data_IF_178286376436
#
_entry.id   IF_178286376436
#
_cell.length_a   1.000
_cell.length_b   1.000
_cell.length_c   1.000
_cell.angle_alpha   90.00
_cell.angle_beta   90.00
_cell.angle_gamma   90.00
#
_symmetry.space_group_name_H-M   'P 1'
#
loop_
_entity.id
_entity.type
_entity.pdbx_description
1 polymer ?
#
# COMPACT_ATOMS: atom_id res chain seq x y z
N UNK A 1 -4.25 24.63 12.13
CA UNK A 1 -3.04 24.04 11.57
C UNK A 1 -4.05 22.22 10.90
N UNK A 2 -3.97 22.03 9.65
CA UNK A 2 -4.82 21.29 8.81
C UNK A 2 -4.56 19.76 9.11
N UNK A 3 -4.61 18.91 10.55
CA UNK A 3 -4.27 17.49 10.50
C UNK A 3 -4.63 17.04 9.44
N UNK A 4 -3.68 16.19 8.80
CA UNK A 4 -3.95 15.24 7.83
C UNK A 4 -4.93 14.48 8.05
N UNK A 5 -6.19 13.93 7.98
CA UNK A 5 -6.99 12.24 8.02
C UNK A 5 -5.97 11.60 7.84
N UNK A 6 -5.90 10.46 9.22
CA UNK A 6 -4.97 9.11 9.02
C UNK A 6 -5.22 8.26 7.68
N UNK A 7 -7.03 8.37 7.29
CA UNK A 7 -6.69 7.76 5.88
C UNK A 7 -5.97 8.11 4.66
N UNK A 8 -5.54 9.25 5.10
CA UNK A 8 -5.01 9.88 3.99
C UNK A 8 -3.65 8.91 3.46
N UNK A 9 -2.95 8.36 4.72
CA UNK A 9 -1.71 7.18 4.43
C UNK A 9 -1.92 5.74 4.45
N UNK A 10 -3.53 5.57 3.89
CA UNK A 10 -3.86 4.13 3.56
C UNK A 10 -3.99 4.12 2.25
N UNK A 11 -3.33 3.13 1.69
CA UNK A 11 -3.76 3.13 0.19
C UNK A 11 -5.44 2.54 -0.27
N UNK A 12 -5.64 2.51 -1.37
CA UNK A 12 -6.75 1.47 -2.35
C UNK A 12 -6.65 0.09 -1.60
N UNK A 13 -5.24 -0.21 -1.85
CA UNK A 13 -5.03 -1.50 -1.74
C UNK A 13 -4.82 -1.82 -0.65
N UNK A 14 -4.76 -1.12 0.43
CA UNK A 14 -4.31 -1.94 1.37
C UNK A 14 -3.39 -1.86 2.15
N UNK A 15 -2.56 -1.18 1.79
CA UNK A 15 -1.30 -0.92 1.96
C UNK A 15 -0.74 0.44 2.86
N UNK A 16 -0.16 0.28 4.20
CA UNK A 16 -0.23 1.06 4.98
C UNK A 16 1.36 2.11 4.41
N UNK A 17 1.33 3.38 4.09
CA UNK A 17 2.31 3.90 3.03
C UNK A 17 3.17 4.92 4.50
N UNK A 18 2.71 5.01 5.60
CA UNK A 18 3.39 5.00 7.05
C UNK A 18 4.45 4.27 7.19
N UNK A 19 4.35 3.00 7.08
CA UNK A 19 6.12 2.19 6.76
C UNK A 19 6.51 2.12 5.83
N UNK A 20 6.01 2.89 4.85
CA UNK A 20 7.33 2.95 3.26
C UNK A 20 8.35 3.64 3.69
N UNK A 21 9.55 3.62 3.16
CA UNK A 21 10.80 4.06 3.65
C UNK A 21 10.44 5.35 2.34
N UNK A 22 9.96 5.11 1.28
CA UNK A 22 9.90 6.28 0.02
C UNK A 22 9.15 7.49 -0.01
N UNK A 23 8.20 6.77 1.07
CA UNK A 23 6.60 7.80 1.56
C UNK A 23 7.68 9.06 2.85
N UNK A 24 8.13 8.38 4.04
CA UNK A 24 8.76 8.32 5.08
C UNK A 24 9.78 9.45 4.98
N UNK A 25 11.06 8.70 4.28
CA UNK A 25 12.08 9.50 4.12
C UNK A 25 12.61 9.83 2.83
N UNK A 26 12.43 9.57 1.95
CA UNK A 26 12.68 10.26 0.61
C UNK A 26 12.16 11.17 -0.04
N UNK A 27 10.76 11.43 0.46
CA UNK A 27 10.25 12.30 -0.34
C UNK A 27 9.40 11.86 -1.53
N UNK A 28 10.39 11.08 -2.18
CA UNK A 28 9.78 10.21 -3.79
C UNK A 28 8.28 10.34 -3.74
N UNK A 29 7.94 9.22 -3.08
CA UNK A 29 6.19 9.04 -2.83
C UNK A 29 5.47 9.98 -1.67
N UNK A 30 4.33 10.40 -2.77
CA UNK A 30 3.56 11.34 -1.87
C UNK A 30 2.26 10.82 -1.32
N UNK A 31 2.60 9.18 -1.52
CA UNK A 31 1.20 8.42 -0.73
C UNK A 31 0.19 8.53 -2.28
N UNK A 32 -0.27 7.18 -2.20
CA UNK A 32 -1.55 7.37 -3.18
C UNK A 32 -2.82 8.18 -3.40
N UNK A 33 -3.16 9.03 -1.94
CA UNK A 33 -4.36 10.02 -2.13
C UNK A 33 -4.04 10.97 -2.39
N UNK A 34 -2.60 12.01 -2.81
CA UNK A 34 -1.66 12.91 -2.81
C UNK A 34 -1.81 14.01 -4.28
N UNK A 35 -1.29 12.89 -5.15
CA UNK A 35 -0.80 13.71 -6.23
C UNK A 35 -0.97 12.62 -7.60
N UNK A 36 -1.70 12.26 -7.93
CA UNK A 36 -2.61 11.05 -8.97
C UNK A 36 -1.54 10.49 -9.84
N UNK A 37 -0.31 10.82 -9.65
CA UNK A 37 0.96 10.29 -10.51
C UNK A 37 0.80 8.57 -10.14
N UNK A 38 -0.14 7.79 -10.47
CA UNK A 38 -0.55 6.20 -10.15
C UNK A 38 -0.87 5.84 -11.57
N UNK A 39 -0.47 6.33 -13.03
CA UNK A 39 -1.16 5.93 -14.29
C UNK A 39 -0.03 3.92 -14.60
N UNK A 40 0.60 3.87 -13.93
CA UNK A 40 1.78 2.76 -13.68
C UNK A 40 1.59 1.84 -12.83
N UNK A 41 -0.39 2.16 -11.82
CA UNK A 41 -0.63 1.16 -11.22
C UNK A 41 -1.97 0.70 -11.92
N UNK A 42 -1.88 -0.84 -12.20
CA UNK A 42 -3.42 -1.24 -12.57
C UNK A 42 -4.39 -1.67 -11.56
N UNK A 43 -3.72 -1.69 -9.69
CA UNK A 43 -4.79 -1.52 -8.72
C UNK A 43 -5.24 -0.49 -8.70
N UNK A 44 -4.72 0.65 -8.90
CA UNK A 44 -5.00 2.02 -8.78
C UNK A 44 -5.97 2.51 -9.62
N UNK A 45 -5.70 2.42 -10.83
CA UNK A 45 -6.20 2.55 -12.19
C UNK A 45 -7.78 1.67 -11.81
N UNK A 46 -7.74 0.77 -11.77
CA UNK A 46 -9.28 -0.42 -11.60
C UNK A 46 -9.96 0.56 -10.56
N UNK A 47 -9.58 0.43 -9.28
CA UNK A 47 -10.24 0.60 -8.27
C UNK A 47 -10.90 2.13 -7.95
N UNK A 48 -9.91 3.38 -8.45
CA UNK A 48 -10.18 4.45 -7.93
C UNK A 48 -10.30 5.75 -9.42
N UNK A 49 -9.98 4.91 -10.75
CA UNK A 49 -10.17 5.85 -11.84
C UNK A 49 -11.35 4.83 -12.80
N UNK A 50 -11.09 4.03 -12.42
CA UNK A 50 -12.62 3.12 -13.81
C UNK A 50 -13.51 2.63 -12.23
N UNK A 51 -13.04 2.32 -11.01
CA UNK A 51 -13.85 1.89 -9.85
C UNK A 51 -14.90 3.00 -9.50
N UNK A 52 -14.36 4.48 -9.33
CA UNK A 52 -14.67 5.36 -8.57
C UNK A 52 -14.30 5.27 -7.28
N UNK A 53 -13.88 4.11 -6.76
CA UNK A 53 -13.97 3.51 -5.14
C UNK A 53 -12.89 4.41 -4.79
N UNK A 54 -12.74 4.36 -3.32
CA UNK A 54 -11.46 4.45 -2.12
C UNK A 54 -10.67 3.35 -2.11
N UNK A 55 -11.35 2.07 -1.52
CA UNK A 55 -10.64 0.79 -1.51
C UNK A 55 -10.94 -0.43 -2.34
N UNK A 56 -10.20 -1.25 -2.54
CA UNK A 56 -10.65 -2.61 -3.30
C UNK A 56 -12.14 -2.87 -2.42
N UNK A 57 -12.37 -2.78 -1.05
CA UNK A 57 -13.06 -3.60 -0.61
C UNK A 57 -14.45 -3.48 -0.81
N UNK A 58 -14.62 -2.12 -1.58
CA UNK A 58 -15.72 -1.75 -1.60
C UNK A 58 -16.07 -1.89 -3.40
N UNK A 59 -15.39 -3.01 -3.86
CA UNK A 59 -15.83 -3.86 -4.96
C UNK A 59 -16.58 -5.24 -4.93
N UNK A 60 -17.61 -5.25 -5.35
CA UNK A 60 -18.88 -6.27 -5.76
C UNK A 60 -17.99 -7.43 -4.82
N UNK A 61 -16.88 -7.88 -6.63
CA UNK A 61 -16.11 -9.00 -6.40
C UNK A 61 -15.32 -8.75 -5.74
N UNK A 62 -15.28 -7.88 -4.23
CA UNK A 62 -13.88 -8.78 -3.95
C UNK A 62 -13.78 -9.82 -2.90
N UNK A 63 -12.60 -10.14 -2.75
CA UNK A 63 -11.40 -10.03 -3.52
C UNK A 63 -11.17 -10.59 -4.81
N UNK A 64 -10.76 -9.75 -5.87
CA UNK A 64 -10.96 -10.19 -7.04
C UNK A 64 -9.69 -10.65 -8.21
N UNK A 65 -9.40 -11.44 -8.52
CA UNK A 65 -8.77 -11.96 -9.26
C UNK A 65 -7.90 -11.11 -9.34
N UNK A 66 -7.28 -9.89 -10.05
CA UNK A 66 -6.92 -8.89 -10.23
C UNK A 66 -5.66 -8.61 -8.28
N UNK A 67 -6.58 -8.26 -7.69
CA UNK A 67 -5.79 -8.43 -6.46
C UNK A 67 -5.37 -9.19 -5.78
N UNK A 68 -5.63 -10.58 -5.86
CA UNK A 68 -5.11 -11.99 -5.76
C UNK A 68 -3.87 -12.03 -6.35
N UNK A 69 -4.31 -11.32 -7.29
CA UNK A 69 -2.24 -11.61 -8.50
C UNK A 69 -1.58 -10.94 -8.03
N UNK A 70 -1.83 -9.67 -7.40
CA UNK A 70 -1.26 -8.30 -6.73
C UNK A 70 -0.89 -8.97 -5.63
N UNK A 71 -1.62 -9.41 -4.97
CA UNK A 71 -0.91 -10.53 -3.53
C UNK A 71 -0.11 -11.42 -3.59
N UNK A 72 -0.10 -12.48 -4.40
CA UNK A 72 0.71 -13.43 -4.82
C UNK A 72 1.94 -12.71 -5.86
N UNK A 73 2.20 -11.27 -6.10
CA UNK A 73 3.09 -10.96 -7.33
C UNK A 73 4.62 -10.71 -6.69
N UNK A 74 5.40 -12.06 -7.11
CA UNK A 74 6.59 -12.28 -6.06
C UNK A 74 7.87 -12.73 -7.57
N UNK A 75 8.35 -11.42 -8.29
CA UNK A 75 9.08 -11.86 -9.41
C UNK A 75 10.37 -11.83 -8.77
N UNK A 76 11.32 -13.00 -8.95
CA UNK A 76 12.85 -12.87 -8.76
C UNK A 76 13.07 -13.26 -7.26
N UNK A 77 12.67 -13.37 -6.09
CA UNK A 77 12.68 -13.21 -4.28
C UNK A 77 13.52 -12.39 -4.14
N UNK A 78 13.73 -11.99 -3.02
CA UNK A 78 12.37 -11.82 -1.78
C UNK A 78 12.40 -10.79 -1.02
N UNK A 79 11.16 -10.46 0.08
CA UNK A 79 9.78 -10.81 -0.70
C UNK A 79 8.64 -9.64 -0.49
N UNK A 80 7.55 -9.84 -1.34
CA UNK A 80 6.93 -8.93 -1.49
C UNK A 80 5.81 -8.42 0.38
N UNK A 81 6.70 -8.19 1.31
CA UNK A 81 6.72 -7.95 2.71
C UNK A 81 5.22 -8.03 3.05
N UNK A 82 4.58 -6.58 2.14
CA UNK A 82 3.03 -5.90 2.11
C UNK A 82 2.32 -6.37 1.77
N UNK A 83 2.21 -6.92 0.27
CA UNK A 83 1.26 -7.22 -1.08
C UNK A 83 0.62 -8.61 -0.21
N UNK A 84 0.93 -9.59 0.39
CA UNK A 84 0.60 -10.88 0.52
C UNK A 84 -0.46 -10.48 1.68
N UNK A 85 -0.54 -9.42 3.05
CA UNK A 85 -1.30 -9.49 4.19
C UNK A 85 -2.58 -8.22 3.29
N UNK A 86 -2.18 -7.76 1.95
CA UNK A 86 -3.35 -6.43 1.35
C UNK A 86 -5.00 -6.78 1.65
N UNK A 87 -5.11 -7.69 1.29
CA UNK A 87 -6.58 -8.51 1.66
C UNK A 87 -6.87 -8.68 2.74
N UNK A 88 -6.10 -9.32 4.10
CA UNK A 88 -6.53 -9.37 5.37
C UNK A 88 -6.56 -7.80 6.02
N UNK A 89 -5.44 -6.79 5.57
CA UNK A 89 -5.87 -5.44 5.86
C UNK A 89 -6.84 -4.82 4.87
N UNK A 90 -7.34 -4.95 3.98
CA UNK A 90 -8.46 -4.45 3.55
C UNK A 90 -9.91 -5.25 4.19
N UNK A 91 -10.11 -6.19 4.53
CA UNK A 91 -11.03 -6.96 5.45
C UNK A 91 -10.67 -5.78 7.19
N UNK A 92 -9.69 -5.88 7.35
CA UNK A 92 -9.52 -5.24 8.42
C UNK A 92 -10.07 -3.12 8.32
N UNK A 93 -9.75 -2.66 7.80
CA UNK A 93 -9.91 -1.83 7.22
C UNK A 93 -11.50 -1.47 7.01
N UNK A 94 -12.38 -2.47 6.41
CA UNK A 94 -13.70 -2.49 6.03
C UNK A 94 -14.30 -3.07 7.33
N UNK A 95 -13.79 -3.62 8.53
CA UNK A 95 -14.59 -3.60 9.71
C UNK A 95 -14.27 -2.20 10.44
N UNK A 96 -12.95 -2.09 10.97
CA UNK A 96 -12.83 -0.88 11.65
C UNK A 96 -12.62 0.74 10.83
N UNK A 97 -12.95 1.03 9.90
CA UNK A 97 -12.33 1.73 9.54
C UNK A 97 -10.92 2.56 8.84
N UNK A 98 -10.66 3.17 7.42
CA UNK A 98 -8.99 3.88 7.66
C UNK A 98 -8.73 4.63 8.40
N UNK A 99 -9.28 4.96 9.34
CA UNK A 99 -8.55 6.22 10.51
C UNK A 99 -7.89 5.59 11.68
N UNK A 100 -9.26 4.36 12.15
CA UNK A 100 -8.63 3.42 13.54
C UNK A 100 -7.52 2.15 12.00
N UNK A 101 -7.86 2.22 11.32
CA UNK A 101 -7.14 1.01 10.87
C UNK A 101 -5.39 1.85 10.87
N UNK A 102 -5.33 3.00 10.48
CA UNK A 102 -3.96 3.26 10.30
C UNK A 102 -3.71 3.56 11.73
N UNK A 103 -3.70 4.15 12.63
CA UNK A 103 -3.60 3.85 13.75
C UNK A 103 -3.35 2.77 14.56
N UNK A 104 -4.02 1.93 14.13
CA UNK A 104 -3.20 0.11 14.58
C UNK A 104 -1.90 0.36 13.51
N UNK A 105 -1.78 0.63 12.45
CA UNK A 105 -0.84 0.23 11.62
C UNK A 105 0.67 1.24 12.19
N UNK A 106 0.29 2.50 13.01
CA UNK A 106 1.34 3.30 13.07
C UNK A 106 1.58 2.65 14.37
N UNK A 107 1.03 2.24 15.56
CA UNK A 107 1.29 1.24 16.51
C UNK A 107 2.51 0.06 16.22
N UNK A 108 1.73 -0.53 15.29
CA UNK A 108 2.32 -2.07 15.33
C UNK A 108 3.88 -1.57 14.23
N UNK A 109 3.78 -0.87 13.12
CA UNK A 109 5.17 -0.19 12.87
C UNK A 109 6.29 0.41 13.75
N UNK A 110 5.70 0.98 15.12
CA UNK A 110 6.24 1.59 15.80
C UNK A 110 7.01 0.74 16.87
N UNK A 111 6.66 -0.58 16.83
CA UNK A 111 6.83 -1.81 17.74
C UNK A 111 7.86 -2.63 16.92
N UNK A 112 7.84 -2.83 15.46
CA UNK A 112 8.53 -3.39 14.25
C UNK A 112 7.51 -4.51 14.00
N UNK A 113 6.60 -4.93 14.49
CA UNK A 113 5.83 -5.34 13.60
C UNK A 113 4.87 -5.52 12.26
N UNK A 114 5.47 -4.51 11.74
CA UNK A 114 4.84 -4.55 10.07
C UNK A 114 6.04 -3.14 9.59
N UNK A 115 6.39 -3.36 9.26
CA UNK A 115 7.36 -2.98 8.62
C UNK A 115 8.00 -3.01 6.95
N UNK A 116 8.05 -2.20 6.53
CA UNK A 116 8.51 -2.40 4.72
C UNK A 116 9.82 -1.97 4.21
N UNK A 117 10.37 -3.04 4.14
CA UNK A 117 11.84 -2.74 4.11
C UNK A 117 12.35 -1.87 2.51
N UNK A 118 13.66 -1.37 2.50
CA UNK A 118 14.19 -0.91 1.58
C UNK A 118 15.24 -2.03 0.96
N UNK A 119 15.74 -3.44 1.46
CA UNK A 119 15.84 -4.29 1.53
C UNK A 119 15.64 -5.72 1.94
N UNK A 120 15.72 -6.72 0.44
CA UNK A 120 15.51 -7.82 0.77
C UNK A 120 16.22 -8.56 2.49
N UNK A 121 15.27 -9.65 2.98
CA UNK A 121 16.32 -10.90 3.71
C UNK A 121 17.69 -11.04 3.52
N UNK A 122 17.84 -11.33 2.00
CA UNK A 122 19.51 -11.80 1.67
C UNK A 122 20.48 -10.22 1.30
N UNK A 123 19.98 -9.24 1.61
CA UNK A 123 20.55 -7.83 1.87
C UNK A 123 20.64 -6.77 1.04
N UNK A 124 20.17 -7.83 -0.47
CA UNK A 124 19.57 -7.33 -2.24
C UNK A 124 18.75 -5.90 -1.89
N UNK A 125 18.74 -4.97 -2.50
CA UNK A 125 18.02 -4.03 -2.28
C UNK A 125 16.51 -4.34 -2.92
N UNK A 126 14.98 -3.51 -2.59
CA UNK A 126 13.70 -4.41 -2.65
C UNK A 126 13.48 -3.92 -3.81
N UNK A 127 13.66 -4.74 -4.60
CA UNK A 127 12.86 -4.41 -5.92
C UNK A 127 11.84 -4.18 -6.06
N UNK A 128 10.79 -4.37 -5.33
CA UNK A 128 9.44 -3.95 -5.19
C UNK A 128 8.76 -2.79 -5.12
N UNK A 129 9.17 -1.79 -5.69
CA UNK A 129 8.58 -0.44 -5.25
C UNK A 129 6.93 -0.70 -6.19
N UNK A 130 6.28 -0.17 -4.97
CA UNK A 130 5.05 0.91 -5.78
C UNK A 130 5.56 1.21 -7.43
N UNK A 131 4.71 0.48 -7.99
CA UNK A 131 4.92 1.22 -9.78
C UNK A 131 4.82 2.10 -9.98
N UNK A 132 4.47 3.28 -8.99
CA UNK A 132 4.38 4.51 -9.22
C UNK A 132 5.76 5.23 -8.41
N UNK A 133 6.63 4.93 -8.16
CA UNK A 133 7.72 5.01 -7.52
C UNK A 133 8.54 4.33 -8.88
N UNK A 134 9.20 5.15 -9.84
CA UNK A 134 10.06 4.59 -10.81
C UNK A 134 11.83 4.56 -10.06
N UNK A 135 12.56 4.27 -10.15
CA UNK A 135 13.77 3.71 -10.06
C UNK A 135 14.22 5.47 -10.54
N UNK A 136 14.79 6.09 -9.58
CA UNK A 136 15.96 7.20 -10.44
C UNK A 136 16.83 6.26 -11.14
N UNK A 137 17.04 7.09 -12.16
CA UNK A 137 18.36 6.64 -12.65
C UNK A 137 19.93 6.58 -12.40
#
# INVERSE_FOLDING_TARGET
MQEKQPSAIVSPCGIYCGACPRYRDTAVCRGCRCDGRHDKCDIYDCCVVMGGKNFCYECDCFPCERLESFTRYHPGKSFAHFRHIAIENLNRIRLIGPDMWAREMEKRTAAGDYSISGKNPDGDPDTSPCSCVSPEK
#
